data_IF_856853278968
#
_entry.id   IF_856853278968
#
_cell.length_a   1.000
_cell.length_b   1.000
_cell.length_c   1.000
_cell.angle_alpha   90.00
_cell.angle_beta   90.00
_cell.angle_gamma   90.00
#
_symmetry.space_group_name_H-M   'P 1'
#
loop_
_entity.id
_entity.type
_entity.pdbx_description
1 polymer ?
#
# COMPACT_ATOMS: atom_id res chain seq x y z
N UNK A 1 -50.98 5.96 -20.52
CA UNK A 1 -49.50 4.77 -20.37
C UNK A 1 -48.41 4.85 -21.25
N UNK A 2 -48.35 4.84 -22.36
CA UNK A 2 -47.32 4.81 -23.53
C UNK A 2 -46.50 6.23 -23.18
N UNK A 3 -46.73 7.49 -23.07
CA UNK A 3 -46.17 7.97 -22.68
C UNK A 3 -45.37 8.52 -21.45
N UNK A 4 -45.61 7.91 -20.40
CA UNK A 4 -45.15 7.78 -19.34
C UNK A 4 -43.98 6.92 -19.40
N UNK A 5 -43.94 5.44 -20.27
CA UNK A 5 -43.27 4.69 -20.67
C UNK A 5 -42.14 5.15 -21.42
N UNK A 6 -42.13 6.88 -22.50
CA UNK A 6 -41.12 6.73 -23.71
C UNK A 6 -40.33 7.84 -22.13
N UNK A 7 -40.96 8.80 -21.21
CA UNK A 7 -40.17 9.20 -20.35
C UNK A 7 -39.01 8.48 -19.80
N UNK A 8 -39.26 7.03 -19.26
CA UNK A 8 -38.17 6.42 -18.38
C UNK A 8 -37.35 5.87 -19.28
N UNK A 9 -36.94 6.10 -20.84
CA UNK A 9 -35.93 5.99 -22.11
C UNK A 9 -35.63 6.71 -23.03
N UNK A 10 -35.90 8.25 -22.02
CA UNK A 10 -35.52 9.48 -23.13
C UNK A 10 -34.11 9.65 -22.60
N UNK A 11 -33.10 9.69 -23.35
CA UNK A 11 -31.91 10.02 -22.59
C UNK A 11 -31.61 11.61 -22.03
N UNK A 12 -31.20 11.75 -20.31
CA UNK A 12 -31.37 12.95 -19.58
C UNK A 12 -30.98 14.18 -20.93
N UNK A 13 -31.44 15.30 -21.36
CA UNK A 13 -30.67 15.77 -21.90
C UNK A 13 -29.36 16.67 -21.26
N UNK A 14 -27.97 15.77 -21.34
CA UNK A 14 -26.61 16.56 -20.11
C UNK A 14 -26.30 17.54 -21.35
N UNK A 15 -26.48 18.33 -22.30
CA UNK A 15 -26.05 19.30 -23.22
C UNK A 15 -24.91 20.57 -22.27
N UNK A 16 -26.15 20.65 -20.75
CA UNK A 16 -25.39 22.32 -20.58
C UNK A 16 -24.77 21.53 -18.82
N UNK A 17 -24.55 20.27 -18.87
CA UNK A 17 -23.93 19.61 -17.35
C UNK A 17 -22.31 19.40 -17.69
N UNK A 18 -21.66 19.63 -16.38
CA UNK A 18 -20.21 18.94 -16.76
C UNK A 18 -20.07 17.91 -16.46
N UNK A 19 -19.26 16.80 -17.24
CA UNK A 19 -19.21 15.78 -16.97
C UNK A 19 -17.48 15.30 -15.79
N UNK A 20 -17.87 14.59 -15.58
CA UNK A 20 -17.02 14.36 -14.44
C UNK A 20 -16.78 12.87 -14.01
N UNK A 21 -15.40 12.45 -14.11
CA UNK A 21 -14.84 11.08 -13.52
C UNK A 21 -14.22 11.51 -12.17
N UNK A 22 -15.50 10.83 -11.20
CA UNK A 22 -14.39 10.61 -9.23
C UNK A 22 -13.47 9.62 -9.34
N UNK A 23 -12.56 9.05 -8.85
CA UNK A 23 -12.06 7.89 -8.32
C UNK A 23 -11.69 8.09 -6.81
N UNK A 24 -12.77 7.05 -6.46
CA UNK A 24 -12.67 7.17 -4.74
C UNK A 24 -12.18 5.96 -4.30
N UNK A 25 -11.69 6.47 -3.46
CA UNK A 25 -10.35 5.30 -2.52
C UNK A 25 -10.90 4.76 -1.36
N UNK A 26 -12.48 4.91 -0.78
CA UNK A 26 -12.88 4.78 0.45
C UNK A 26 -13.65 3.52 0.18
N UNK A 27 -13.75 2.75 0.85
CA UNK A 27 -14.51 0.85 0.78
C UNK A 27 -15.89 1.61 0.49
N UNK A 28 -16.44 2.37 1.51
CA UNK A 28 -17.89 3.02 0.87
C UNK A 28 -18.01 3.67 0.54
N UNK A 29 -18.27 4.49 -0.84
CA UNK A 29 -18.75 5.69 -1.12
C UNK A 29 -19.97 6.33 -0.88
N UNK A 30 -20.25 7.70 -0.02
CA UNK A 30 -21.15 8.38 0.20
C UNK A 30 -22.05 7.87 -1.01
N UNK A 31 -23.64 8.47 -0.77
CA UNK A 31 -24.34 8.40 -1.56
C UNK A 31 -24.37 9.84 -2.18
N UNK A 32 -23.88 9.86 -3.41
CA UNK A 32 -24.45 11.54 -3.78
C UNK A 32 -25.69 12.19 -3.44
N UNK A 33 -25.71 13.52 -3.00
CA UNK A 33 -26.97 13.94 -2.68
C UNK A 33 -27.28 15.32 -3.43
N UNK A 34 -26.41 15.58 -4.11
CA UNK A 34 -26.79 16.56 -5.87
C UNK A 34 -27.11 15.92 -6.66
N UNK A 35 -28.06 17.29 -7.24
CA UNK A 35 -28.67 16.67 -8.54
C UNK A 35 -27.48 16.58 -9.67
N UNK A 36 -27.66 15.20 -10.11
CA UNK A 36 -26.75 14.62 -10.95
C UNK A 36 -27.22 13.60 -11.88
N UNK A 37 -26.70 13.34 -12.99
CA UNK A 37 -27.07 12.14 -13.66
C UNK A 37 -25.85 11.14 -13.65
N UNK A 38 -25.87 9.68 -13.53
CA UNK A 38 -25.19 8.51 -13.23
C UNK A 38 -24.99 7.67 -14.29
N UNK A 39 -23.98 8.37 -14.71
CA UNK A 39 -23.47 7.86 -16.23
C UNK A 39 -22.99 6.15 -16.41
N UNK A 40 -22.05 5.78 -15.44
CA UNK A 40 -21.36 4.95 -14.94
C UNK A 40 -20.78 5.00 -13.73
N UNK A 41 -20.52 3.15 -13.23
CA UNK A 41 -20.05 3.42 -11.59
C UNK A 41 -19.21 1.50 -11.86
N UNK A 42 -17.58 1.61 -11.35
CA UNK A 42 -17.06 0.61 -11.39
C UNK A 42 -16.59 0.42 -9.89
N UNK A 43 -16.74 -0.89 -9.48
CA UNK A 43 -16.01 -0.92 -8.02
C UNK A 43 -15.02 -2.18 -8.40
N UNK A 44 -14.41 -2.25 -7.09
CA UNK A 44 -13.57 -4.06 -7.62
C UNK A 44 -14.62 -5.58 -7.76
N UNK A 45 -15.62 -5.60 -7.77
CA UNK A 45 -16.08 -6.27 -8.27
C UNK A 45 -16.35 -6.81 -9.91
N UNK A 46 -16.25 -5.57 -10.28
CA UNK A 46 -16.44 -5.07 -11.69
C UNK A 46 -15.02 -5.33 -12.61
N UNK A 47 -14.67 -6.72 -13.26
CA UNK A 47 -13.48 -6.90 -14.22
C UNK A 47 -12.86 -5.58 -14.80
N UNK A 48 -13.36 -4.44 -15.09
CA UNK A 48 -13.45 -3.48 -15.82
C UNK A 48 -13.04 -2.47 -15.23
N UNK A 49 -12.66 -2.56 -13.88
CA UNK A 49 -12.40 -1.75 -13.33
C UNK A 49 -10.67 -1.00 -13.45
N UNK A 50 -10.05 -2.79 -12.73
CA UNK A 50 -8.27 -2.56 -12.81
C UNK A 50 -8.14 -2.40 -14.21
N UNK A 51 -8.38 -2.92 -15.77
CA UNK A 51 -7.82 -2.27 -16.46
C UNK A 51 -7.90 -0.71 -17.29
N UNK A 52 -9.37 -0.58 -16.43
CA UNK A 52 -9.62 1.13 -16.50
C UNK A 52 -8.27 1.96 -15.82
N UNK A 53 -8.49 2.00 -14.89
CA UNK A 53 -7.03 2.53 -13.84
C UNK A 53 -5.71 2.04 -14.78
N UNK A 54 -5.48 1.07 -14.55
CA UNK A 54 -3.95 1.01 -15.62
C UNK A 54 -4.46 2.24 -16.92
N UNK A 55 -5.32 2.02 -17.20
CA UNK A 55 -5.15 3.05 -18.36
C UNK A 55 -5.26 4.43 -18.07
N UNK A 56 -5.95 4.56 -17.32
CA UNK A 56 -5.91 6.38 -16.33
C UNK A 56 -4.21 6.36 -15.93
N UNK A 57 -3.31 5.34 -15.29
CA UNK A 57 -2.24 5.62 -14.96
C UNK A 57 -1.14 5.79 -15.81
N UNK A 58 -1.54 5.08 -16.95
CA UNK A 58 -0.91 5.06 -18.26
C UNK A 58 -0.82 6.32 -19.20
N UNK A 59 -1.85 7.14 -19.10
CA UNK A 59 -2.58 8.10 -19.43
C UNK A 59 -1.46 9.18 -18.65
N UNK A 60 -1.44 9.25 -16.93
CA UNK A 60 -0.99 10.44 -16.46
C UNK A 60 0.11 10.34 -16.35
N UNK A 61 0.84 8.71 -16.41
CA UNK A 61 2.54 8.84 -16.59
C UNK A 61 3.10 9.39 -18.14
N UNK A 62 2.31 9.47 -19.65
CA UNK A 62 3.32 9.62 -20.29
C UNK A 62 2.16 11.56 -20.62
N UNK A 63 1.42 11.76 -19.99
CA UNK A 63 1.10 13.04 -19.81
C UNK A 63 2.51 14.31 -19.58
N UNK A 64 2.87 15.13 -20.04
CA UNK A 64 3.54 15.90 -20.16
C UNK A 64 4.85 16.26 -20.48
N UNK A 65 4.73 15.31 -21.42
CA UNK A 65 6.06 14.54 -22.44
C UNK A 65 6.90 13.37 -21.40
N UNK A 66 6.13 12.65 -20.43
CA UNK A 66 6.30 11.62 -19.67
C UNK A 66 7.52 12.24 -18.74
N UNK A 67 7.46 13.70 -18.00
CA UNK A 67 8.19 14.04 -17.01
C UNK A 67 7.87 13.48 -15.92
N UNK A 68 8.31 12.56 -14.85
CA UNK A 68 7.62 12.74 -13.27
C UNK A 68 7.96 13.91 -12.15
N UNK A 69 6.73 14.65 -12.26
CA UNK A 69 6.69 15.28 -11.00
C UNK A 69 6.47 14.62 -9.88
N UNK A 70 6.61 15.15 -8.19
CA UNK A 70 6.26 14.55 -7.38
C UNK A 70 4.44 14.65 -7.29
N UNK A 71 4.03 15.73 -7.94
CA UNK A 71 2.69 15.56 -7.75
C UNK A 71 2.04 14.69 -8.43
N UNK A 72 1.90 14.43 -9.71
CA UNK A 72 1.86 13.42 -10.77
C UNK A 72 2.38 11.99 -9.84
N UNK A 73 3.29 11.89 -9.65
CA UNK A 73 3.60 10.57 -8.97
C UNK A 73 2.43 10.21 -7.79
N UNK A 74 2.17 10.83 -6.84
CA UNK A 74 1.10 11.17 -5.68
C UNK A 74 -0.76 11.21 -6.20
N UNK A 75 -0.96 11.84 -7.50
CA UNK A 75 -2.02 10.97 -8.08
C UNK A 75 -2.01 10.02 -8.72
N UNK A 76 -0.73 9.28 -9.24
CA UNK A 76 -0.87 7.87 -9.75
C UNK A 76 -1.47 7.05 -8.15
N UNK A 77 -0.34 7.22 -7.52
CA UNK A 77 -0.78 6.41 -6.02
C UNK A 77 -1.73 7.05 -5.82
N UNK A 78 -3.04 7.99 -5.62
CA UNK A 78 -3.74 8.11 -5.59
C UNK A 78 -4.47 7.01 -6.26
N UNK A 79 -4.62 6.73 -7.58
CA UNK A 79 -5.48 6.26 -8.92
C UNK A 79 -5.17 4.61 -8.02
N UNK A 80 -4.02 4.07 -7.79
CA UNK A 80 -3.58 2.66 -7.03
C UNK A 80 -4.75 2.15 -6.43
N UNK A 81 -4.62 3.23 -5.58
CA UNK A 81 -5.62 2.70 -4.71
C UNK A 81 -7.34 2.94 -4.42
N UNK A 82 -7.89 3.20 -5.76
CA UNK A 82 -9.06 3.36 -6.29
C UNK A 82 -10.06 2.34 -5.85
N UNK A 83 -10.93 2.05 -5.26
CA UNK A 83 -11.96 1.08 -5.15
C UNK A 83 -13.12 1.51 -6.02
N UNK A 84 -13.48 2.86 -6.30
CA UNK A 84 -14.48 3.03 -6.97
C UNK A 84 -14.09 3.90 -7.79
N UNK A 85 -14.45 4.12 -9.10
CA UNK A 85 -14.89 4.96 -10.31
C UNK A 85 -16.49 5.48 -10.39
N UNK A 86 -16.63 6.96 -9.96
CA UNK A 86 -17.87 7.17 -10.79
C UNK A 86 -18.52 8.48 -12.05
N UNK A 87 -18.83 7.87 -12.84
CA UNK A 87 -19.31 8.89 -13.89
C UNK A 87 -20.38 9.78 -13.54
N UNK A 88 -20.07 11.29 -13.22
CA UNK A 88 -21.64 11.92 -13.05
C UNK A 88 -21.42 13.10 -14.08
N UNK A 89 -22.59 13.74 -15.03
CA UNK A 89 -22.98 14.56 -15.12
C UNK A 89 -23.16 15.38 -14.32
N UNK A 90 -22.96 17.11 -13.87
CA UNK A 90 -23.95 18.00 -12.65
C UNK A 90 -23.75 19.08 -13.64
N UNK A 91 -24.72 19.69 -12.93
CA UNK A 91 -25.25 21.38 -13.25
C UNK A 91 -23.73 22.07 -12.60
N UNK A 92 -23.62 22.76 -13.28
CA UNK A 92 -22.39 24.41 -12.33
C UNK A 92 -23.26 24.70 -10.90
N UNK A 93 -24.69 24.27 -10.77
CA UNK A 93 -25.05 25.18 -9.69
C UNK A 93 -24.79 23.91 -8.35
N UNK A 94 -24.63 22.49 -9.00
CA UNK A 94 -24.16 22.07 -7.69
C UNK A 94 -22.73 21.42 -7.63
N UNK A 95 -22.03 22.34 -7.63
CA UNK A 95 -20.69 22.12 -7.85
C UNK A 95 -20.21 22.00 -6.21
N UNK A 96 -20.73 22.96 -5.53
CA UNK A 96 -20.45 23.07 -4.24
C UNK A 96 -20.51 21.70 -2.96
N UNK A 97 -21.91 21.10 -3.89
CA UNK A 97 -22.03 20.06 -3.23
C UNK A 97 -21.70 18.65 -3.56
N UNK A 98 -21.28 18.64 -4.65
CA UNK A 98 -20.05 17.55 -5.49
C UNK A 98 -18.70 17.71 -4.51
N UNK A 99 -18.02 19.05 -4.22
CA UNK A 99 -16.76 19.19 -3.46
C UNK A 99 -16.73 18.54 -2.50
N UNK A 100 -18.07 18.98 -1.87
CA UNK A 100 -18.33 18.07 -0.17
C UNK A 100 -18.39 16.63 -0.42
N UNK A 101 -19.28 15.91 -1.51
CA UNK A 101 -19.09 14.79 -1.51
C UNK A 101 -18.15 14.25 -2.02
N UNK A 102 -17.14 14.46 -2.93
CA UNK A 102 -15.72 14.32 -3.67
C UNK A 102 -14.74 14.29 -2.20
N UNK A 103 -14.72 15.45 -0.93
CA UNK A 103 -13.86 15.13 0.21
C UNK A 103 -14.50 13.81 0.63
N UNK A 104 -15.92 13.41 0.87
CA UNK A 104 -16.20 12.98 2.03
C UNK A 104 -15.42 11.19 1.34
N UNK A 105 -15.53 11.03 -0.20
CA UNK A 105 -15.38 9.69 -0.99
C UNK A 105 -14.16 9.76 -1.41
N UNK A 106 -13.22 10.71 -0.53
CA UNK A 106 -11.55 10.83 -0.75
C UNK A 106 -11.15 10.94 -2.50
N UNK A 107 -11.88 11.65 -2.93
CA UNK A 107 -11.89 11.53 -4.82
C UNK A 107 -10.93 12.51 -5.08
N UNK A 108 -9.84 12.10 -6.41
CA UNK A 108 -9.67 12.99 -7.18
C UNK A 108 -10.47 13.18 -8.51
N UNK A 109 -10.34 14.20 -9.36
CA UNK A 109 -11.79 14.24 -10.20
C UNK A 109 -10.97 14.49 -11.74
N UNK A 110 -11.33 13.49 -12.66
CA UNK A 110 -11.00 13.74 -14.23
C UNK A 110 -11.89 14.73 -14.88
N UNK A 111 -11.66 15.70 -15.27
CA UNK A 111 -12.43 16.34 -16.49
C UNK A 111 -12.28 16.42 -17.56
N UNK A 112 -13.37 16.96 -18.41
CA UNK A 112 -13.62 16.69 -19.61
C UNK A 112 -12.30 17.60 -20.82
N UNK A 113 -11.94 18.36 -19.90
CA UNK A 113 -10.63 19.07 -20.41
C UNK A 113 -9.37 18.85 -20.05
N UNK A 114 -8.92 17.59 -19.85
CA UNK A 114 -7.99 16.53 -19.43
C UNK A 114 -7.38 16.91 -18.13
N UNK A 115 -7.90 17.73 -17.47
CA UNK A 115 -7.12 18.20 -16.07
C UNK A 115 -7.66 16.92 -14.44
N UNK A 116 -6.72 16.74 -13.89
CA UNK A 116 -6.93 15.99 -12.99
C UNK A 116 -7.07 16.92 -11.86
N UNK A 117 -8.03 17.07 -11.11
CA UNK A 117 -8.66 18.17 -9.92
C UNK A 117 -8.82 17.39 -8.33
N UNK A 118 -8.31 18.02 -7.26
CA UNK A 118 -8.70 17.51 -6.19
C UNK A 118 -10.29 18.08 -5.66
N UNK A 119 -10.77 17.48 -4.63
CA UNK A 119 -11.90 17.46 -4.25
C UNK A 119 -12.63 19.03 -4.24
N UNK A 120 -11.96 20.24 -4.19
CA UNK A 120 -11.94 21.37 -4.14
C UNK A 120 -12.20 22.03 -5.54
N UNK A 121 -12.03 21.13 -6.82
CA UNK A 121 -11.96 21.88 -7.90
C UNK A 121 -10.11 22.50 -8.72
N UNK A 122 -9.11 22.38 -7.59
CA UNK A 122 -8.16 22.65 -7.75
C UNK A 122 -7.46 22.12 -8.71
N UNK A 123 -6.57 22.62 -9.68
CA UNK A 123 -5.71 21.92 -10.70
C UNK A 123 -4.95 20.81 -10.05
N UNK A 124 -4.86 19.72 -9.98
CA UNK A 124 -3.68 18.63 -9.59
C UNK A 124 -2.59 18.69 -10.88
N UNK A 125 -3.51 18.47 -12.03
CA UNK A 125 -2.43 18.44 -13.08
C UNK A 125 -3.49 18.88 -14.28
N UNK A 126 -2.82 19.88 -14.43
CA UNK A 126 -3.12 20.54 -16.21
C UNK A 126 -3.41 19.17 -17.32
N UNK A 127 -4.33 19.74 -18.41
CA UNK A 127 -4.14 19.02 -19.72
C UNK A 127 -2.87 18.85 -20.52
N UNK A 128 -2.11 19.92 -20.07
CA UNK A 128 -1.07 20.63 -20.82
C UNK A 128 -0.08 20.74 -20.13
N UNK A 129 1.29 20.82 -20.02
CA UNK A 129 2.34 21.12 -18.77
C UNK A 129 2.52 20.26 -17.78
N UNK A 130 3.29 20.76 -16.77
CA UNK A 130 3.91 20.09 -15.89
C UNK A 130 3.14 20.51 -13.96
N UNK A 131 3.01 22.00 -13.45
CA UNK A 131 2.37 22.59 -12.94
C UNK A 131 1.16 22.76 -12.52
N UNK A 132 0.43 22.10 -11.83
CA UNK A 132 -1.03 22.27 -11.48
C UNK A 132 -1.39 23.69 -10.62
N UNK A 133 -2.04 23.69 -9.67
CA UNK A 133 -2.19 24.69 -8.56
C UNK A 133 -1.55 24.34 -7.50
N UNK A 134 -0.57 25.09 -7.15
CA UNK A 134 0.14 25.24 -5.72
C UNK A 134 -0.36 24.33 -4.21
N UNK A 135 -1.47 25.26 -4.90
CA UNK A 135 -2.68 24.66 -2.93
C UNK A 135 -3.32 23.38 -3.69
N UNK A 136 -3.30 22.83 -4.84
CA UNK A 136 -3.72 21.48 -4.98
C UNK A 136 -3.12 20.12 -4.12
N UNK A 137 -4.05 19.71 -3.21
CA UNK A 137 -3.13 18.13 -2.84
C UNK A 137 -4.31 17.10 -2.83
N UNK A 138 -3.71 16.25 -2.98
CA UNK A 138 -4.08 14.70 -3.21
C UNK A 138 -5.05 14.44 -1.88
N UNK A 139 -6.21 14.16 -1.98
CA UNK A 139 -6.78 13.93 -1.00
C UNK A 139 -6.61 12.78 -0.17
N UNK A 140 -6.77 12.68 1.14
CA UNK A 140 -6.21 11.74 2.34
C UNK A 140 -7.41 11.53 3.83
N UNK A 141 -8.30 10.47 3.75
CA UNK A 141 -9.00 10.31 4.88
C UNK A 141 -8.08 11.29 6.09
N UNK A 142 -9.22 11.61 7.13
CA UNK A 142 -8.46 12.67 8.08
C UNK A 142 -7.98 11.88 9.16
N UNK A 143 -7.71 10.60 9.35
CA UNK A 143 -7.13 9.29 9.69
C UNK A 143 -5.51 9.42 9.71
N UNK A 144 -5.30 9.60 8.95
CA UNK A 144 -3.94 9.68 7.64
C UNK A 144 -3.08 10.51 7.85
N UNK A 145 -3.67 11.46 8.20
CA UNK A 145 -2.91 13.24 8.39
C UNK A 145 -3.12 13.16 10.11
N UNK A 146 -3.79 12.84 10.73
CA UNK A 146 -3.44 12.32 12.10
C UNK A 146 -2.32 11.17 12.51
N UNK A 147 -2.67 10.33 12.26
CA UNK A 147 -1.26 9.58 11.89
C UNK A 147 0.38 9.90 11.91
N UNK A 148 0.20 10.50 10.74
CA UNK A 148 1.31 11.14 10.90
C UNK A 148 1.80 12.06 11.51
N UNK A 149 0.80 12.97 11.96
CA UNK A 149 1.08 14.07 13.23
C UNK A 149 1.88 13.30 13.89
N UNK A 150 1.27 11.67 14.64
CA UNK A 150 1.39 11.06 15.81
C UNK A 150 3.29 10.74 14.99
N UNK A 151 3.40 10.21 14.07
CA UNK A 151 4.68 9.40 13.21
C UNK A 151 5.98 10.82 13.33
N UNK A 152 5.55 12.30 13.24
CA UNK A 152 6.10 13.06 13.20
C UNK A 152 6.62 13.60 14.55
N UNK A 153 5.83 13.25 15.70
CA UNK A 153 6.20 14.13 16.80
C UNK A 153 7.01 12.39 17.13
N UNK A 154 6.92 11.06 17.26
CA UNK A 154 7.51 9.99 17.50
C UNK A 154 9.09 10.01 16.95
N UNK A 155 9.41 10.54 15.58
CA UNK A 155 10.66 11.19 15.21
C UNK A 155 11.21 12.46 15.59
N UNK A 156 10.45 12.90 15.60
CA UNK A 156 10.94 14.49 16.56
C UNK A 156 11.85 14.29 17.77
N UNK A 157 11.02 13.26 18.54
CA UNK A 157 11.45 13.18 19.90
C UNK A 157 12.71 12.09 19.90
N UNK A 158 13.26 11.23 18.66
CA UNK A 158 14.55 10.31 18.32
C UNK A 158 15.27 11.87 17.34
N UNK A 159 14.78 12.77 17.57
CA UNK A 159 16.13 13.84 16.65
C UNK A 159 16.17 13.45 14.85
N UNK A 160 14.79 12.29 14.72
CA UNK A 160 15.19 12.25 12.87
C UNK A 160 13.98 13.40 12.24
N UNK A 161 14.45 13.95 11.34
CA UNK A 161 13.77 14.97 11.03
C UNK A 161 13.32 14.42 9.29
N UNK A 162 12.14 14.86 9.10
CA UNK A 162 11.66 14.17 7.74
C UNK A 162 10.94 15.79 7.01
N UNK A 163 10.66 16.00 5.88
CA UNK A 163 9.87 16.66 5.41
C UNK A 163 8.97 16.87 5.63
N UNK A 164 8.12 18.17 5.96
CA UNK A 164 6.48 18.02 6.16
C UNK A 164 5.88 18.00 4.56
N UNK A 165 6.01 18.02 3.66
CA UNK A 165 6.14 17.67 2.63
C UNK A 165 5.76 15.87 2.34
N UNK A 166 6.10 15.44 2.87
CA UNK A 166 6.29 14.06 3.03
C UNK A 166 4.83 13.35 3.11
N UNK A 167 3.66 12.73 2.52
CA UNK A 167 2.48 12.86 2.29
C UNK A 167 2.01 11.37 3.30
N UNK A 168 1.31 11.73 3.89
CA UNK A 168 0.30 10.47 4.18
C UNK A 168 0.56 9.49 3.50
N UNK A 169 -0.09 7.82 4.27
CA UNK A 169 -0.46 6.84 3.43
C UNK A 169 -2.13 6.42 3.74
N UNK A 170 -2.15 5.37 3.29
CA UNK A 170 -3.07 4.34 3.31
C UNK A 170 -3.65 4.69 4.27
N UNK A 171 -5.16 4.92 4.22
CA UNK A 171 -6.43 4.84 5.67
C UNK A 171 -6.95 3.64 6.21
N UNK A 172 -8.02 3.66 7.25
CA UNK A 172 -8.71 2.95 7.23
C UNK A 172 -9.90 2.68 6.54
N UNK A 173 -10.38 3.89 6.08
CA UNK A 173 -11.65 3.83 4.79
C UNK A 173 -11.36 3.08 4.33
N UNK A 174 -10.34 3.29 3.32
CA UNK A 174 -9.41 2.99 2.21
C UNK A 174 -8.85 1.19 2.17
N UNK A 175 -8.46 0.83 3.25
CA UNK A 175 -7.18 -0.26 3.48
C UNK A 175 -8.35 -1.06 3.41
N UNK A 176 -7.63 -2.26 2.47
CA UNK A 176 -7.52 -3.69 2.30
C UNK A 176 -6.50 -4.53 2.63
N UNK A 177 -6.51 -5.27 3.73
CA UNK A 177 -5.66 -5.83 4.70
C UNK A 177 -5.49 -7.31 4.13
N UNK A 178 -4.47 -8.12 3.78
CA UNK A 178 -4.25 -9.07 3.82
C UNK A 178 -4.97 -10.22 4.85
N UNK A 179 -5.49 -11.31 4.66
CA UNK A 179 -6.15 -12.14 5.59
C UNK A 179 -5.22 -12.54 6.42
N UNK A 180 -5.42 -12.90 7.54
CA UNK A 180 -4.76 -13.80 8.68
C UNK A 180 -4.11 -15.11 8.36
N UNK A 181 -5.13 -16.13 7.36
CA UNK A 181 -4.55 -17.13 6.80
C UNK A 181 -3.37 -16.92 5.63
N UNK A 182 -3.29 -15.84 4.69
CA UNK A 182 -2.25 -15.18 4.12
C UNK A 182 -0.83 -14.64 4.75
N UNK A 183 -1.11 -13.93 5.99
CA UNK A 183 -0.27 -13.83 6.60
C UNK A 183 0.13 -14.83 7.40
N UNK A 184 0.12 -15.64 7.66
CA UNK A 184 0.46 -16.95 7.87
C UNK A 184 1.04 -18.06 7.18
N UNK A 185 0.52 -17.85 6.47
CA UNK A 185 0.91 -18.73 4.69
C UNK A 185 2.58 -17.94 4.41
N UNK A 186 2.40 -16.73 4.08
CA UNK A 186 3.77 -15.66 3.75
C UNK A 186 4.54 -16.25 5.08
N UNK A 187 4.34 -15.92 6.33
CA UNK A 187 5.33 -16.01 7.66
C UNK A 187 6.04 -17.29 7.34
N UNK A 188 4.94 -18.71 7.12
CA UNK A 188 5.98 -19.88 7.08
C UNK A 188 6.65 -20.02 5.90
N UNK A 189 6.51 -19.97 4.91
CA UNK A 189 6.97 -19.71 3.49
C UNK A 189 8.78 -18.63 3.87
N UNK A 190 8.36 -17.34 4.28
CA UNK A 190 9.48 -16.87 4.85
C UNK A 190 10.59 -17.27 5.65
N UNK A 191 9.88 -18.32 6.48
CA UNK A 191 10.80 -19.26 7.86
C UNK A 191 11.46 -19.94 6.80
N UNK A 192 10.79 -20.95 6.00
CA UNK A 192 11.88 -22.09 5.34
C UNK A 192 13.31 -21.44 4.68
N UNK A 193 13.06 -20.24 4.04
CA UNK A 193 13.98 -20.16 2.97
C UNK A 193 15.27 -19.19 3.92
N UNK A 194 14.80 -18.46 4.97
CA UNK A 194 15.69 -18.03 6.37
C UNK A 194 16.24 -19.14 7.05
N UNK A 195 15.63 -19.93 7.74
CA UNK A 195 16.33 -21.07 8.21
C UNK A 195 17.06 -22.14 7.22
N UNK A 196 16.93 -22.27 5.67
CA UNK A 196 17.54 -22.93 4.70
C UNK A 196 19.05 -22.00 4.83
N UNK A 197 18.91 -20.66 5.16
CA UNK A 197 19.99 -19.40 4.35
C UNK A 197 20.95 -19.64 5.95
N UNK A 198 19.96 -19.66 6.93
CA UNK A 198 20.98 -19.81 8.53
C UNK A 198 21.67 -21.12 8.31
N UNK A 199 21.44 -22.26 8.31
CA UNK A 199 21.58 -23.64 7.96
C UNK A 199 22.77 -24.06 7.40
N UNK A 200 22.87 -22.78 6.18
CA UNK A 200 24.50 -22.84 5.17
C UNK A 200 24.94 -22.41 6.04
N UNK A 201 24.89 -20.83 6.59
CA UNK A 201 26.18 -20.28 7.63
C UNK A 201 26.54 -20.75 8.80
N UNK A 202 25.93 -21.79 9.56
CA UNK A 202 25.95 -22.12 10.99
C UNK A 202 26.71 -23.63 10.30
N UNK A 203 26.90 -23.90 9.73
CA UNK A 203 27.88 -25.66 9.38
C UNK A 203 27.11 -26.79 9.86
N UNK A 204 25.69 -26.42 9.81
CA UNK A 204 24.48 -28.07 9.96
C UNK A 204 23.75 -27.37 8.91
N UNK A 205 24.20 -27.80 8.21
CA UNK A 205 23.13 -28.07 6.43
C UNK A 205 21.47 -28.16 6.95
N UNK A 206 20.67 -27.87 6.66
CA UNK A 206 18.88 -28.41 6.81
C UNK A 206 18.89 -28.39 5.32
N UNK A 207 18.26 -30.15 5.26
CA UNK A 207 17.78 -29.98 3.70
C UNK A 207 16.38 -30.18 3.32
N UNK A 208 15.89 -29.54 2.11
CA UNK A 208 15.19 -29.15 1.48
C UNK A 208 13.52 -29.69 2.33
N UNK A 209 14.12 -31.60 2.00
CA UNK A 209 13.18 -32.48 2.45
C UNK A 209 13.04 -32.46 3.76
N UNK A 210 14.00 -32.45 4.35
CA UNK A 210 13.42 -32.15 5.67
C UNK A 210 12.41 -30.63 6.05
N UNK A 211 12.57 -29.27 5.71
CA UNK A 211 11.97 -28.71 5.93
C UNK A 211 10.40 -28.77 5.63
N UNK A 212 10.21 -29.43 4.14
CA UNK A 212 9.18 -29.71 3.95
C UNK A 212 8.44 -31.01 4.48
N UNK A 213 9.45 -31.85 4.90
CA UNK A 213 8.42 -32.45 5.88
C UNK A 213 8.29 -31.93 6.77
N UNK A 214 8.97 -30.72 7.92
CA UNK A 214 8.29 -30.43 8.59
C UNK A 214 7.46 -29.24 8.64
N UNK A 215 7.39 -28.12 7.49
CA UNK A 215 6.35 -27.32 6.67
C UNK A 215 6.05 -27.64 5.83
N UNK A 216 5.04 -28.42 5.82
CA UNK A 216 4.52 -28.82 4.39
C UNK A 216 3.43 -27.62 4.10
N UNK A 217 2.63 -26.73 4.61
CA UNK A 217 1.71 -25.92 4.26
C UNK A 217 2.55 -24.25 3.64
N UNK A 218 4.00 -24.43 4.00
CA UNK A 218 5.27 -22.91 3.70
C UNK A 218 5.26 -23.97 2.21
N UNK A 219 5.57 -24.61 1.88
CA UNK A 219 5.84 -24.71 0.43
C UNK A 219 4.64 -24.51 -0.61
N UNK A 220 3.29 -24.80 -0.29
CA UNK A 220 2.54 -23.87 -0.73
C UNK A 220 2.61 -22.64 -0.72
N UNK A 221 3.18 -21.94 -0.19
CA UNK A 221 3.07 -20.10 -0.58
C UNK A 221 4.24 -19.48 -0.55
N UNK A 222 5.11 -20.46 -1.42
CA UNK A 222 6.25 -20.21 -1.77
C UNK A 222 6.27 -19.26 -2.87
N UNK A 223 7.40 -18.27 -3.55
CA UNK A 223 7.17 -17.04 -4.59
C UNK A 223 7.94 -17.79 -5.28
N UNK A 224 7.98 -17.07 -6.67
CA UNK A 224 9.12 -18.04 -7.62
C UNK A 224 10.64 -17.79 -7.24
N UNK A 225 11.12 -16.68 -6.50
CA UNK A 225 12.02 -16.39 -6.49
C UNK A 225 12.55 -17.25 -5.29
N UNK A 226 11.48 -18.06 -4.49
CA UNK A 226 12.06 -18.63 -3.56
C UNK A 226 11.96 -19.54 -3.46
N UNK A 227 11.63 -20.45 -4.38
CA UNK A 227 11.50 -22.10 -4.86
C UNK A 227 12.80 -22.08 -5.78
N UNK A 228 13.11 -21.21 -6.43
CA UNK A 228 14.80 -20.93 -7.22
C UNK A 228 15.66 -20.93 -6.18
N UNK A 229 15.51 -20.11 -4.74
CA UNK A 229 16.35 -20.60 -3.99
C UNK A 229 16.50 -21.79 -3.50
N UNK A 230 15.92 -22.45 -3.15
CA UNK A 230 15.25 -23.57 -2.58
C UNK A 230 16.06 -24.65 -3.31
N UNK A 231 15.62 -24.86 -4.31
CA UNK A 231 16.30 -25.33 -5.72
C UNK A 231 18.06 -25.60 -6.09
N UNK A 232 18.28 -24.62 -5.61
CA UNK A 232 20.19 -24.77 -5.42
C UNK A 232 20.47 -25.65 -4.34
N UNK A 233 21.35 -26.18 -4.97
CA UNK A 233 22.59 -27.09 -4.06
C UNK A 233 23.42 -26.07 -3.69
N UNK A 234 23.97 -25.34 -4.34
CA UNK A 234 25.26 -24.54 -3.18
C UNK A 234 24.75 -22.90 -3.75
N UNK A 235 23.54 -22.47 -3.25
CA UNK A 235 23.59 -20.74 -3.48
C UNK A 235 24.88 -19.89 -3.29
N UNK A 236 24.72 -18.63 -3.76
CA UNK A 236 26.11 -17.63 -3.40
C UNK A 236 25.55 -17.23 -2.05
N UNK A 237 26.67 -16.37 -1.67
CA UNK A 237 26.83 -15.51 -0.02
C UNK A 237 26.01 -14.72 -0.30
N UNK A 238 25.42 -14.10 -1.21
CA UNK A 238 24.56 -12.72 -1.72
C UNK A 238 23.67 -13.23 -1.88
N UNK A 239 23.01 -14.50 -1.48
CA UNK A 239 21.36 -14.95 -2.11
C UNK A 239 21.43 -15.40 -0.67
N UNK A 240 22.11 -16.15 0.06
CA UNK A 240 22.37 -16.57 1.22
C UNK A 240 21.82 -15.53 2.35
N UNK A 241 22.85 -14.43 2.21
CA UNK A 241 22.73 -12.81 3.24
C UNK A 241 21.39 -12.69 3.25
N UNK A 242 20.54 -12.08 1.55
CA UNK A 242 19.84 -11.85 1.27
C UNK A 242 18.37 -12.60 2.13
N UNK A 243 18.60 -13.74 1.60
CA UNK A 243 17.32 -14.76 2.43
C UNK A 243 17.49 -14.44 4.44
N UNK A 244 19.04 -14.31 4.73
CA UNK A 244 19.19 -14.11 5.99
C UNK A 244 18.15 -13.11 6.81
N UNK A 245 17.66 -11.64 5.88
CA UNK A 245 16.95 -10.70 6.22
C UNK A 245 15.83 -10.82 5.86
N UNK A 246 15.04 -11.74 5.79
CA UNK A 246 14.18 -12.58 5.87
C UNK A 246 12.93 -12.39 7.37
N UNK A 247 14.27 -12.75 7.94
CA UNK A 247 14.06 -12.69 9.90
C UNK A 247 13.41 -11.60 10.20
N UNK A 248 13.91 -10.57 9.48
CA UNK A 248 12.79 -8.89 9.74
C UNK A 248 11.75 -9.04 9.13
N UNK A 249 11.25 -9.67 7.96
CA UNK A 249 10.29 -9.29 7.42
C UNK A 249 8.80 -10.83 8.13
N UNK A 250 9.43 -11.66 8.77
CA UNK A 250 8.96 -12.70 9.64
C UNK A 250 8.60 -11.96 10.48
N UNK A 251 9.24 -10.81 11.61
CA UNK A 251 9.26 -10.40 12.75
C UNK A 251 7.46 -9.61 13.12
N UNK A 252 7.87 -8.78 11.70
CA UNK A 252 6.64 -7.80 11.50
C UNK A 252 5.75 -8.84 11.13
N UNK A 253 5.80 -9.99 10.71
CA UNK A 253 4.16 -10.93 10.08
C UNK A 253 3.79 -11.74 11.66
N UNK A 254 4.91 -11.70 12.33
CA UNK A 254 4.30 -12.52 14.09
C UNK A 254 4.04 -11.68 14.86
N UNK A 255 4.70 -10.16 14.64
CA UNK A 255 3.93 -9.12 15.60
C UNK A 255 2.61 -8.60 15.12
N UNK A 256 1.61 -8.64 13.90
CA UNK A 256 0.89 -8.68 13.34
C UNK A 256 0.08 -10.04 13.37
N UNK A 257 0.21 -10.94 13.75
CA UNK A 257 -0.59 -12.10 13.82
C UNK A 257 -0.51 -12.28 15.93
N UNK A 258 0.17 -11.46 16.83
CA UNK A 258 -0.23 -11.35 18.15
C UNK A 258 1.17 -12.26 18.57
N UNK A 259 2.15 -12.56 17.81
CA UNK A 259 2.72 -13.82 18.00
C UNK A 259 4.23 -13.25 18.81
N UNK A 260 4.24 -12.00 18.53
CA UNK A 260 4.81 -10.88 19.03
C UNK A 260 4.36 -9.68 20.12
N UNK A 261 5.00 -9.41 21.31
CA UNK A 261 4.39 -8.15 22.24
C UNK A 261 4.72 -6.46 21.26
N UNK A 262 5.89 -6.97 21.04
CA UNK A 262 6.31 -5.32 20.27
C UNK A 262 6.97 -5.47 19.27
N UNK A 263 6.84 -4.42 18.03
CA UNK A 263 8.17 -4.20 16.80
C UNK A 263 8.83 -3.53 17.37
N UNK A 264 9.92 -3.52 17.54
CA UNK A 264 11.11 -3.06 18.30
C UNK A 264 11.12 -1.56 17.11
N UNK A 265 11.95 -0.60 17.43
CA UNK A 265 13.00 0.50 16.67
C UNK A 265 13.68 -0.62 15.75
N UNK A 266 13.80 0.19 14.74
CA UNK A 266 15.18 -0.29 13.39
C UNK A 266 16.11 0.45 13.79
N UNK A 267 16.89 -0.30 15.24
CA UNK A 267 18.21 0.51 15.17
C UNK A 267 18.97 -0.86 15.04
N UNK A 268 18.26 -1.90 15.32
CA UNK A 268 18.94 -3.53 15.72
C UNK A 268 18.31 -4.50 15.06
N UNK A 269 18.69 -5.48 14.07
CA UNK A 269 18.60 -7.01 14.02
C UNK A 269 17.29 -7.57 14.91
N UNK A 270 16.66 -8.11 14.59
CA UNK A 270 15.70 -9.12 15.71
C UNK A 270 16.39 -10.18 16.12
N UNK A 271 15.71 -10.44 17.18
CA UNK A 271 16.17 -11.93 18.18
C UNK A 271 15.69 -13.00 16.83
N UNK A 272 16.47 -13.95 16.39
CA UNK A 272 16.57 -14.31 15.47
C UNK A 272 15.97 -16.25 16.16
N UNK A 273 16.30 -16.19 17.18
CA UNK A 273 16.13 -17.51 18.13
C UNK A 273 14.74 -17.39 18.57
N UNK A 274 14.41 -16.08 19.08
CA UNK A 274 13.12 -15.95 19.63
C UNK A 274 11.88 -16.05 18.54
N UNK A 275 12.19 -15.40 17.06
CA UNK A 275 11.70 -15.70 15.49
C UNK A 275 11.52 -17.63 15.98
N UNK A 276 12.23 -17.98 15.66
CA UNK A 276 12.58 -19.16 15.33
C UNK A 276 11.99 -20.14 16.35
N UNK A 277 11.83 -19.95 17.44
CA UNK A 277 11.15 -20.93 18.51
C UNK A 277 10.03 -20.62 18.59
N UNK A 278 9.19 -19.66 18.58
CA UNK A 278 7.73 -19.33 18.16
C UNK A 278 7.15 -20.66 17.46
N UNK A 279 8.04 -20.40 16.01
CA UNK A 279 7.55 -20.84 14.53
C UNK A 279 7.52 -22.54 15.26
N UNK A 280 8.84 -23.18 15.92
CA UNK A 280 8.94 -24.15 16.51
C UNK A 280 8.13 -25.18 17.45
N UNK A 281 8.08 -24.29 18.14
CA UNK A 281 7.12 -25.08 19.49
C UNK A 281 5.37 -24.69 18.83
N UNK A 282 5.34 -23.80 18.40
CA UNK A 282 4.03 -24.21 18.04
C UNK A 282 3.15 -25.08 17.13
N UNK A 283 4.64 -25.25 15.83
CA UNK A 283 4.07 -25.36 14.39
C UNK A 283 3.09 -25.16 13.81
N UNK A 284 2.67 -25.69 12.99
CA UNK A 284 1.67 -25.01 11.56
C UNK A 284 0.46 -24.91 12.12
N UNK A 285 0.05 -26.33 12.59
CA UNK A 285 -1.03 -26.41 13.44
C UNK A 285 -1.67 -25.49 14.56
N UNK A 286 -0.53 -25.61 15.14
CA UNK A 286 -0.88 -24.83 16.42
C UNK A 286 -0.74 -23.17 16.28
N UNK A 287 -0.20 -22.64 14.96
CA UNK A 287 -0.05 -21.59 14.60
C UNK A 287 -1.70 -20.95 14.13
N UNK A 288 -2.19 -21.91 13.62
CA UNK A 288 -3.44 -21.98 12.80
C UNK A 288 -4.78 -21.42 13.44
N UNK A 289 -4.67 -22.04 14.98
CA UNK A 289 -5.55 -22.29 15.79
C UNK A 289 -5.99 -20.99 16.47
N UNK A 290 -4.78 -20.16 16.34
CA UNK A 290 -4.51 -18.66 17.44
C UNK A 290 -4.79 -17.47 16.27
N UNK A 291 -5.18 -17.20 15.21
CA UNK A 291 -4.92 -17.11 14.16
C UNK A 291 -5.31 -15.70 14.42
N UNK A 292 -4.87 -14.45 15.19
CA UNK A 292 -5.88 -12.79 15.15
C UNK A 292 -4.90 -12.33 14.86
N UNK A 293 -5.36 -11.14 13.98
CA UNK A 293 -4.49 -9.68 13.87
C UNK A 293 -4.77 -9.02 14.63
N UNK A 294 -3.79 -8.17 14.88
CA UNK A 294 -3.76 -6.55 15.37
C UNK A 294 -4.73 -5.91 15.05
N UNK A 295 -5.30 -4.97 15.52
CA UNK A 295 -6.15 -4.00 15.02
C UNK A 295 -5.18 -3.24 13.66
N UNK A 296 -6.31 -2.92 12.70
CA UNK A 296 -5.37 -2.33 11.43
C UNK A 296 -4.96 -0.81 11.59
N UNK A 297 -5.57 -0.22 12.96
CA UNK A 297 -4.75 1.15 13.23
C UNK A 297 -3.38 0.99 13.74
N UNK A 298 -3.17 0.00 14.38
CA UNK A 298 -1.48 -0.62 14.85
C UNK A 298 -1.24 -0.97 13.82
N UNK A 299 -1.21 -1.53 12.67
CA UNK A 299 -0.54 -1.86 11.45
C UNK A 299 -0.41 -0.57 10.30
N UNK A 300 -0.97 0.00 10.68
CA UNK A 300 -0.85 1.18 9.82
C UNK A 300 -0.47 2.64 10.24
N UNK A 301 -0.35 2.35 11.88
CA UNK A 301 0.85 3.51 12.61
C UNK A 301 2.06 2.60 12.34
N UNK A 302 2.06 1.62 12.36
CA UNK A 302 4.00 0.87 12.28
C UNK A 302 4.20 1.18 10.59
N UNK A 303 3.18 0.77 9.94
CA UNK A 303 3.61 1.29 7.90
C UNK A 303 4.12 2.81 8.07
N UNK A 304 3.55 3.65 8.82
CA UNK A 304 3.81 5.10 8.42
C UNK A 304 4.43 5.90 9.39
N UNK A 305 5.54 4.88 10.35
CA UNK A 305 6.47 5.04 11.12
C UNK A 305 7.68 4.32 10.38
N UNK A 306 7.19 3.61 10.06
CA UNK A 306 8.38 2.59 9.04
C UNK A 306 9.16 3.23 7.73
N UNK A 307 7.73 4.01 7.08
CA UNK A 307 7.98 4.69 6.10
C UNK A 307 8.76 5.69 6.14
N UNK A 308 8.44 6.72 7.33
CA UNK A 308 9.01 8.09 7.55
C UNK A 308 10.96 7.51 7.78
N UNK A 309 10.50 6.42 8.68
CA UNK A 309 12.11 6.03 8.87
C UNK A 309 12.82 5.76 8.18
N UNK A 310 12.20 4.92 7.07
CA UNK A 310 13.29 4.52 5.96
C UNK A 310 13.33 6.02 5.39
N UNK A 311 12.80 6.45 4.51
CA UNK A 311 12.76 7.56 3.88
C UNK A 311 13.85 8.65 4.23
N UNK A 312 14.40 8.54 5.89
CA UNK A 312 15.16 9.54 6.77
C UNK A 312 16.48 8.71 6.37
N UNK A 313 16.69 7.44 6.41
CA UNK A 313 17.64 6.78 6.41
C UNK A 313 18.21 6.54 5.06
N UNK A 314 17.41 6.30 4.02
CA UNK A 314 17.57 6.94 2.07
C UNK A 314 17.76 8.45 2.38
N UNK A 315 17.91 9.16 2.55
CA UNK A 315 18.61 10.11 2.12
C UNK A 315 19.52 10.87 2.99
N UNK A 316 19.73 10.25 4.31
CA UNK A 316 20.97 9.92 4.85
C UNK A 316 22.33 9.54 4.12
N UNK A 317 21.75 8.29 3.22
CA UNK A 317 22.75 7.31 2.10
C UNK A 317 22.83 8.27 1.11
N UNK A 318 21.82 8.38 0.72
CA UNK A 318 22.34 10.10 -0.66
C UNK A 318 22.71 11.45 -0.45
N UNK A 319 22.90 11.62 0.47
CA UNK A 319 23.97 12.92 1.17
C UNK A 319 25.26 12.33 1.80
N UNK A 320 25.41 10.95 1.72
CA UNK A 320 26.77 10.20 2.49
C UNK A 320 26.80 10.91 3.93
N UNK A 321 25.61 10.87 5.38
CA UNK A 321 25.90 11.05 6.11
C UNK A 321 25.32 9.78 6.78
N UNK A 322 25.69 9.98 8.04
CA UNK A 322 25.35 8.76 9.16
C UNK A 322 24.00 9.08 9.61
N UNK A 323 23.24 7.63 9.18
CA UNK A 323 22.07 7.16 9.65
C UNK A 323 21.69 7.94 10.76
N UNK A 324 20.43 8.83 11.08
CA UNK A 324 19.60 9.43 12.29
C UNK A 324 19.35 8.72 13.42
N UNK A 325 19.36 8.35 14.25
CA UNK A 325 19.29 7.40 15.68
C UNK A 325 19.56 5.99 15.64
N UNK A 326 20.71 6.05 14.46
CA UNK A 326 21.44 4.22 14.48
C UNK A 326 20.13 3.72 13.80
N UNK A 327 19.47 4.50 12.78
CA UNK A 327 18.53 3.68 11.89
C UNK A 327 19.16 2.66 10.99
N UNK A 328 18.73 1.37 10.92
CA UNK A 328 19.43 0.42 10.12
C UNK A 328 18.54 0.57 8.74
N UNK A 329 19.49 0.35 7.60
CA UNK A 329 18.72 0.67 6.48
C UNK A 329 18.33 -0.98 6.03
N UNK A 330 18.92 -2.38 6.11
CA UNK A 330 18.42 -3.52 5.79
C UNK A 330 17.66 -4.04 6.63
N UNK A 331 17.62 -3.75 8.16
CA UNK A 331 16.07 -3.53 9.24
C UNK A 331 15.07 -3.03 8.28
N UNK A 332 14.95 -1.75 8.10
CA UNK A 332 14.10 -1.03 7.76
C UNK A 332 13.16 -1.33 5.95
N UNK A 333 14.45 -1.50 5.30
CA UNK A 333 13.49 -2.18 3.89
C UNK A 333 13.10 -3.33 3.85
N UNK A 334 13.24 -4.21 4.96
CA UNK A 334 12.72 -5.31 4.73
C UNK A 334 11.27 -5.79 5.93
N UNK A 335 11.11 -4.73 7.04
CA UNK A 335 10.10 -4.21 7.71
C UNK A 335 9.06 -3.59 6.57
N UNK A 336 9.86 -2.11 6.22
CA UNK A 336 8.81 -1.61 5.87
C UNK A 336 8.15 -2.36 4.00
N UNK A 337 8.80 -3.60 3.54
CA UNK A 337 8.30 -4.63 2.87
C UNK A 337 7.37 -5.01 2.69
N UNK A 338 6.94 -5.67 4.17
CA UNK A 338 6.50 -6.53 5.01
C UNK A 338 5.11 -5.97 5.09
N UNK A 339 5.07 -4.36 5.82
CA UNK A 339 4.21 -3.53 5.88
C UNK A 339 3.48 -3.40 4.71
N UNK A 340 4.28 -2.76 3.55
CA UNK A 340 3.39 -2.61 1.93
C UNK A 340 2.86 -3.96 1.32
N UNK A 341 3.57 -5.02 1.54
CA UNK A 341 2.43 -6.37 1.67
C UNK A 341 1.45 -6.41 1.93
N UNK A 342 1.63 -6.18 3.45
CA UNK A 342 0.02 -6.63 4.23
C UNK A 342 -0.94 -5.44 3.95
N UNK A 343 -0.92 -4.33 2.90
CA UNK A 343 -2.17 -3.28 2.82
C UNK A 343 -2.32 -3.31 1.89
N UNK A 344 -2.01 -4.27 0.43
CA UNK A 344 -1.82 -4.14 -0.85
C UNK A 344 -1.21 -3.45 -1.74
N UNK A 345 -0.32 -2.84 -1.09
CA UNK A 345 0.82 -1.34 -1.97
C UNK A 345 0.76 -2.52 -3.35
N UNK A 346 0.18 -1.19 -4.19
CA UNK A 346 0.18 -1.36 -5.66
C UNK A 346 -0.85 -2.72 -5.92
N UNK A 347 -1.11 -3.45 -5.39
CA UNK A 347 -1.72 -4.88 -5.53
C UNK A 347 -0.68 -6.01 -5.80
N UNK A 348 0.25 -5.98 -5.14
CA UNK A 348 1.89 -6.41 -5.80
C UNK A 348 1.93 -7.58 -5.18
N UNK A 349 2.21 -9.11 -5.40
CA UNK A 349 2.83 -10.16 -4.99
C UNK A 349 4.24 -9.67 -3.82
N UNK A 350 4.17 -10.77 -3.43
CA UNK A 350 5.35 -10.70 -2.49
C UNK A 350 6.93 -10.39 -3.53
N UNK A 351 6.86 -10.46 -4.38
CA UNK A 351 8.59 -10.70 -4.71
C UNK A 351 8.37 -9.13 -5.61
N UNK A 352 7.40 -8.62 -5.88
CA UNK A 352 7.18 -7.33 -6.33
C UNK A 352 6.62 -5.95 -5.78
N UNK A 353 6.80 -6.43 -4.39
CA UNK A 353 6.43 -5.13 -3.34
C UNK A 353 7.76 -4.63 -3.68
N UNK A 354 7.51 -3.14 -2.94
CA UNK A 354 8.33 -1.97 -3.70
C UNK A 354 8.47 -0.85 -2.33
N UNK A 355 9.58 -0.57 -2.12
CA UNK A 355 9.37 0.22 -0.82
C UNK A 355 9.76 1.48 -1.21
N UNK A 356 9.01 3.00 -2.09
CA UNK A 356 9.64 3.62 -2.36
C UNK A 356 9.42 4.82 -1.18
N UNK A 357 10.94 5.47 -0.84
CA UNK A 357 11.30 6.38 0.14
C UNK A 357 12.27 7.28 -0.58
#
# INVERSE_FOLDING_TARGET
MLNRIKQLFSAKDTSHHILINAYCTVAEVPKPGFPHVLNARRDLSDPELQPHLNGFMNYLAQAGAGQMTQVRYHVIRHVQRVRHHVSLSIEEGAMDSFAAWAQAANAIVFMADGSVRDPQGRVLLPASGDDGDPQAVVPYPPQAWQRKARSDELLAARKIVVPATLPPLVSEPELRLRTPEDVLRRMLALFVVAIRAESLTGGHVIAVEDLKKRFPPAFAGLTDAERAYLAQEAPTEHETTQFLWRYEAILVLQWVLGLQEALPFADAICDVAAISRTVIERGTEGLRKQLAMRPAAEILDALDLHYRQHWATRQAILKKTAAPAALNDGVLQERHHALNWLVHFEDRDWDDVDTPT
#
